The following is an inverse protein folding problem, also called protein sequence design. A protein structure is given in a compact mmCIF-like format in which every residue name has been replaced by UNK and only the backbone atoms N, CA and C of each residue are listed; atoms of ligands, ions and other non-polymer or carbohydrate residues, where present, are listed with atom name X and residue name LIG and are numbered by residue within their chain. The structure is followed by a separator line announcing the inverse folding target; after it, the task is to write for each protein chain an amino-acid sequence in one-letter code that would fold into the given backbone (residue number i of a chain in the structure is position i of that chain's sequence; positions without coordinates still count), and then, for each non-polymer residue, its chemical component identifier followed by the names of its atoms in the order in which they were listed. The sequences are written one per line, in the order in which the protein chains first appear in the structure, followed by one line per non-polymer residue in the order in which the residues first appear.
data_IF_800107533397
#
_entry.id   IF_800107533397
#
_cell.length_a   1.000
_cell.length_b   1.000
_cell.length_c   1.000
_cell.angle_alpha   90.00
_cell.angle_beta   90.00
_cell.angle_gamma   90.00
#
_symmetry.space_group_name_H-M   'P 1'
#
loop_
_entity.id
_entity.type
_entity.pdbx_description
1 polymer ?
#
# COMPACT_ATOMS: atom_id res chain seq x y z
N UNK A 1 105.66 -23.97 -32.41
CA UNK A 1 104.45 -25.31 -32.38
C UNK A 1 103.70 -24.74 -31.49
N UNK A 2 102.77 -24.08 -31.82
CA UNK A 2 101.41 -24.12 -31.35
C UNK A 2 100.10 -24.42 -32.12
N UNK A 3 99.04 -25.07 -31.48
CA UNK A 3 98.02 -25.68 -31.46
C UNK A 3 96.87 -24.88 -31.33
N UNK A 4 96.32 -24.56 -32.17
CA UNK A 4 95.40 -24.14 -32.90
C UNK A 4 93.50 -24.89 -32.24
N UNK A 5 92.93 -24.55 -31.32
CA UNK A 5 91.77 -25.04 -30.62
C UNK A 5 91.15 -24.14 -31.44
N UNK A 6 89.82 -24.54 -32.52
CA UNK A 6 88.57 -24.16 -32.72
C UNK A 6 87.75 -24.37 -31.90
N UNK A 7 86.87 -23.63 -31.20
CA UNK A 7 85.81 -23.66 -30.33
C UNK A 7 84.36 -23.26 -31.05
N UNK A 8 83.83 -24.09 -31.32
CA UNK A 8 81.97 -24.08 -32.14
C UNK A 8 81.56 -23.46 -31.31
N UNK A 9 80.86 -22.37 -31.27
CA UNK A 9 79.71 -21.85 -30.57
C UNK A 9 78.08 -22.43 -31.60
N UNK A 10 77.17 -23.11 -30.73
CA UNK A 10 76.28 -22.89 -31.52
C UNK A 10 75.11 -21.83 -31.31
N UNK A 11 74.59 -21.76 -32.43
CA UNK A 11 73.29 -21.03 -32.81
C UNK A 11 72.31 -21.56 -32.55
N UNK A 12 72.13 -20.55 -31.50
CA UNK A 12 70.29 -21.16 -30.68
C UNK A 12 69.40 -19.91 -31.40
N UNK A 13 68.66 -20.77 -32.02
CA UNK A 13 67.23 -19.48 -32.84
C UNK A 13 66.54 -19.52 -32.00
N UNK A 14 66.17 -18.31 -31.24
CA UNK A 14 65.24 -17.72 -30.42
C UNK A 14 63.77 -17.60 -31.49
N UNK A 15 62.78 -18.83 -31.18
CA UNK A 15 61.54 -18.85 -32.03
C UNK A 15 60.92 -17.88 -31.15
N UNK A 16 60.20 -16.47 -31.03
CA UNK A 16 59.82 -15.33 -31.11
C UNK A 16 58.26 -16.04 -31.56
N UNK A 17 57.16 -16.81 -30.49
CA UNK A 17 56.15 -17.09 -31.02
C UNK A 17 55.35 -15.67 -30.17
N UNK A 18 54.62 -14.63 -31.29
CA UNK A 18 54.23 -13.60 -31.28
C UNK A 18 52.93 -14.25 -31.11
N UNK A 19 52.09 -14.11 -29.35
CA UNK A 19 50.88 -14.57 -29.13
C UNK A 19 49.79 -13.32 -29.54
N UNK A 20 49.15 -12.95 -30.05
CA UNK A 20 48.48 -12.14 -30.73
C UNK A 20 47.07 -12.15 -29.67
N UNK A 21 47.34 -11.61 -28.49
CA UNK A 21 45.85 -11.64 -27.32
C UNK A 21 45.04 -10.16 -28.61
N UNK A 22 43.84 -11.08 -28.57
CA UNK A 22 43.23 -9.52 -28.65
C UNK A 22 42.64 -9.10 -27.98
N UNK A 23 42.61 -7.78 -28.31
CA UNK A 23 41.77 -6.80 -26.65
C UNK A 23 40.64 -7.63 -26.79
N UNK A 24 40.68 -7.80 -25.38
CA UNK A 24 38.88 -8.00 -24.73
C UNK A 24 37.88 -7.14 -24.67
N UNK A 25 37.33 -7.10 -25.93
CA UNK A 25 36.41 -5.73 -25.69
C UNK A 25 36.03 -5.59 -24.19
N UNK A 26 36.46 -4.51 -23.47
CA UNK A 26 36.03 -4.44 -21.63
C UNK A 26 34.44 -4.48 -22.23
N UNK A 27 33.59 -4.48 -22.04
CA UNK A 27 32.09 -3.73 -21.91
C UNK A 27 32.15 -2.67 -21.09
N UNK A 28 32.23 -1.40 -21.61
CA UNK A 28 31.75 -0.34 -20.93
C UNK A 28 30.59 -0.61 -19.95
N UNK A 29 30.32 -0.47 -18.65
CA UNK A 29 29.04 -0.53 -18.03
C UNK A 29 28.07 0.25 -18.87
N UNK A 30 27.47 -0.08 -19.37
CA UNK A 30 26.11 1.01 -19.70
C UNK A 30 25.26 1.91 -18.62
N UNK A 31 25.33 2.77 -18.78
CA UNK A 31 24.57 3.79 -17.71
C UNK A 31 23.59 2.69 -17.23
N UNK A 32 23.50 2.80 -15.81
CA UNK A 32 21.69 1.91 -15.52
C UNK A 32 21.19 3.63 -16.30
N UNK A 33 19.84 3.05 -17.08
CA UNK A 33 18.72 3.93 -17.25
C UNK A 33 18.70 4.58 -15.93
N UNK A 34 18.46 6.14 -16.08
CA UNK A 34 17.78 6.99 -14.77
C UNK A 34 16.47 6.05 -14.90
N UNK A 35 15.78 5.90 -13.19
CA UNK A 35 14.63 5.01 -13.18
C UNK A 35 13.55 6.34 -13.01
N UNK A 36 12.40 5.60 -13.31
CA UNK A 36 11.18 6.67 -13.29
C UNK A 36 10.96 6.82 -11.64
N UNK A 37 10.79 8.05 -11.80
CA UNK A 37 10.62 8.93 -10.34
C UNK A 37 9.10 8.69 -9.76
N UNK A 38 8.58 7.91 -9.38
CA UNK A 38 7.24 7.36 -8.99
C UNK A 38 6.78 8.09 -7.52
N UNK A 39 6.06 9.12 -7.81
CA UNK A 39 5.49 9.64 -6.21
C UNK A 39 3.97 8.86 -5.57
N UNK A 40 4.27 8.24 -4.79
CA UNK A 40 2.36 8.12 -4.21
C UNK A 40 1.59 8.86 -3.16
N UNK A 41 0.56 9.03 -3.11
CA UNK A 41 -0.04 9.55 -1.77
C UNK A 41 -0.29 8.69 -0.88
N UNK A 42 0.38 7.25 -0.37
CA UNK A 42 -0.43 6.53 0.37
C UNK A 42 0.76 5.58 0.07
N UNK A 43 1.70 4.53 1.50
CA UNK A 43 2.68 3.73 1.26
C UNK A 43 1.89 2.06 0.60
N UNK A 44 0.46 1.86 0.54
CA UNK A 44 -0.51 0.63 0.15
C UNK A 44 0.10 0.87 -0.94
N UNK A 45 0.01 2.15 -2.91
CA UNK A 45 0.22 2.13 -3.60
C UNK A 45 1.52 2.30 -3.86
N UNK A 46 2.64 2.38 -2.92
CA UNK A 46 3.88 2.66 -3.57
C UNK A 46 4.41 1.24 -2.77
N UNK A 47 3.70 0.45 -2.23
CA UNK A 47 4.30 -1.25 -1.98
C UNK A 47 3.73 -1.92 -3.60
N UNK A 48 2.48 -1.67 -4.28
CA UNK A 48 2.02 -2.54 -5.35
C UNK A 48 2.85 -1.66 -6.70
N UNK A 49 3.18 -0.39 -6.71
CA UNK A 49 3.72 0.51 -7.78
C UNK A 49 5.58 -0.30 -7.91
N UNK A 50 6.14 -0.70 -6.07
CA UNK A 50 7.02 -1.09 -6.42
C UNK A 50 7.00 -2.87 -6.94
N UNK A 51 6.11 -3.22 -6.80
CA UNK A 51 5.96 -4.70 -7.12
C UNK A 51 6.05 -4.89 -8.15
N UNK A 52 5.11 -4.04 -8.99
CA UNK A 52 5.13 -4.06 -10.80
C UNK A 52 6.28 -3.11 -11.53
N UNK A 53 6.45 -2.03 -10.42
CA UNK A 53 7.80 -1.49 -11.66
C UNK A 53 8.85 -1.89 -11.15
N UNK A 54 9.33 -2.64 -10.15
CA UNK A 54 10.46 -3.17 -9.86
C UNK A 54 12.00 -2.23 -9.96
N UNK A 55 12.72 -3.08 -10.81
CA UNK A 55 14.20 -2.28 -10.80
C UNK A 55 14.05 -0.92 -11.98
N UNK A 56 12.68 -1.23 -12.38
CA UNK A 56 12.56 0.49 -13.58
C UNK A 56 12.05 1.29 -12.96
N UNK A 57 11.57 1.45 -11.59
CA UNK A 57 11.31 2.31 -10.76
C UNK A 57 12.22 2.91 -9.25
N UNK A 58 11.77 4.19 -8.98
CA UNK A 58 11.96 4.55 -7.72
C UNK A 58 10.87 5.20 -6.96
N UNK A 59 10.75 4.46 -5.98
CA UNK A 59 9.58 4.72 -5.53
C UNK A 59 9.27 5.11 -4.11
N UNK A 60 7.99 6.58 -4.10
CA UNK A 60 8.47 7.47 -2.47
C UNK A 60 7.00 7.44 -1.89
N UNK A 61 6.80 7.56 -0.72
CA UNK A 61 5.32 7.76 -0.32
C UNK A 61 5.19 9.10 0.46
N UNK A 62 4.04 9.75 0.08
CA UNK A 62 4.18 11.24 0.51
C UNK A 62 3.73 11.00 2.24
N UNK A 63 2.35 10.18 1.89
CA UNK A 63 1.86 9.78 3.79
C UNK A 63 2.91 8.68 4.18
N UNK A 64 2.91 8.88 5.34
CA UNK A 64 3.83 7.92 6.16
C UNK A 64 2.22 6.54 6.53
N UNK A 65 2.51 4.93 7.23
CA UNK A 65 1.42 4.37 7.40
C UNK A 65 0.95 4.98 8.81
N UNK A 66 1.37 5.62 9.57
CA UNK A 66 0.69 6.16 10.87
C UNK A 66 0.15 7.66 10.97
N UNK A 67 0.39 7.88 9.77
CA UNK A 67 -0.57 9.68 9.31
C UNK A 67 -2.37 9.30 9.30
N UNK A 68 -2.57 10.42 9.80
CA UNK A 68 -4.24 10.43 8.68
C UNK A 68 -4.09 10.41 7.50
N UNK A 69 -4.62 10.04 6.70
CA UNK A 69 -4.43 10.14 5.18
C UNK A 69 -5.47 11.52 4.64
N UNK A 70 -6.35 11.79 4.82
CA UNK A 70 -7.13 13.21 5.08
C UNK A 70 -6.35 14.68 5.60
N UNK A 71 -5.54 14.15 6.50
CA UNK A 71 -4.64 15.69 6.82
C UNK A 71 -2.91 14.96 7.15
N UNK A 72 -2.71 15.59 5.55
CA UNK A 72 -1.36 15.41 5.44
C UNK A 72 -0.14 16.77 5.92
N UNK A 73 0.59 16.85 6.87
CA UNK A 73 0.95 18.51 6.69
C UNK A 73 1.95 19.04 5.52
N UNK A 74 1.71 19.81 5.30
CA UNK A 74 2.66 20.60 4.03
C UNK A 74 3.91 20.66 4.42
N UNK A 75 4.78 19.93 3.94
CA UNK A 75 6.35 20.22 3.69
C UNK A 75 7.44 20.49 2.66
N UNK A 76 7.83 21.28 2.68
CA UNK A 76 9.01 21.63 1.39
C UNK A 76 9.88 20.49 1.15
N UNK A 77 10.18 19.45 1.21
CA UNK A 77 10.79 18.28 1.02
C UNK A 77 9.37 17.70 0.28
N UNK A 78 7.88 17.72 0.53
CA UNK A 78 6.83 17.29 -0.78
C UNK A 78 6.83 17.88 -1.45
N UNK A 79 7.19 19.07 -1.45
CA UNK A 79 6.99 20.33 -3.00
C UNK A 79 8.06 19.67 -4.23
N UNK A 80 9.60 19.24 -3.18
CA UNK A 80 10.76 18.91 -4.23
C UNK A 80 10.55 17.44 -4.84
N UNK A 81 9.89 16.69 -3.98
CA UNK A 81 9.50 15.54 -3.89
C UNK A 81 8.65 15.47 -5.39
N UNK A 82 7.38 16.19 -5.05
CA UNK A 82 6.78 15.79 -6.71
C UNK A 82 7.39 17.17 -7.58
N UNK A 83 8.15 17.92 -7.53
CA UNK A 83 9.21 18.59 -8.67
C UNK A 83 9.78 17.63 -9.64
N UNK A 84 10.12 16.66 -8.84
CA UNK A 84 10.96 15.69 -9.35
C UNK A 84 10.46 14.40 -9.82
N UNK A 85 9.27 14.33 -9.56
CA UNK A 85 8.43 13.54 -10.34
C UNK A 85 8.00 12.54 -11.73
N UNK A 86 8.26 11.74 -11.75
CA UNK A 86 8.00 11.65 -13.24
C UNK A 86 6.67 10.82 -13.55
N UNK A 87 5.74 10.21 -12.18
CA UNK A 87 4.26 10.32 -11.92
C UNK A 87 4.15 10.30 -10.65
N UNK A 88 2.70 10.25 -10.57
CA UNK A 88 1.83 10.54 -9.29
C UNK A 88 0.82 9.47 -9.18
N UNK A 89 0.65 8.56 -7.98
CA UNK A 89 -0.10 8.04 -7.83
C UNK A 89 -1.23 8.22 -6.86
N UNK A 90 -2.54 8.85 -6.76
CA UNK A 90 -3.47 8.90 -5.68
C UNK A 90 -4.34 7.71 -5.35
N UNK A 91 -5.54 8.01 -4.37
CA UNK A 91 -6.38 7.42 -3.82
C UNK A 91 -7.41 7.82 -4.83
N UNK A 92 -7.29 8.80 -4.81
CA UNK A 92 -8.66 9.29 -5.36
C UNK A 92 -10.24 8.80 -4.38
N UNK A 93 -11.35 9.59 -5.17
CA UNK A 93 -12.28 9.48 -4.43
C UNK A 93 -12.48 11.00 -2.99
N UNK A 94 -11.51 11.53 -3.82
CA UNK A 94 -11.00 12.89 -3.01
C UNK A 94 -10.61 13.08 -1.55
N UNK A 95 -10.12 11.96 -1.04
CA UNK A 95 -8.77 11.66 -0.04
C UNK A 95 -8.03 12.14 0.06
N UNK A 96 -7.39 12.87 -0.76
CA UNK A 96 -6.31 13.74 -0.76
C UNK A 96 -6.78 15.60 -1.11
N UNK A 97 -8.47 15.72 -1.27
CA UNK A 97 -8.48 17.18 -1.46
C UNK A 97 -8.19 18.07 -0.13
N UNK A 98 -7.93 17.71 0.99
CA UNK A 98 -7.29 18.88 1.92
C UNK A 98 -6.02 18.78 1.63
N UNK A 99 -5.25 18.56 0.77
CA UNK A 99 -3.45 18.71 1.09
C UNK A 99 -2.94 18.44 -0.56
N UNK A 100 -3.40 17.23 -1.07
CA UNK A 100 -2.81 17.26 -2.64
C UNK A 100 -3.03 18.23 -3.73
N UNK A 101 -4.30 19.04 -3.77
CA UNK A 101 -3.78 20.25 -4.75
C UNK A 101 -3.25 21.63 -4.44
N UNK A 102 -2.83 21.92 -3.57
CA UNK A 102 -2.38 22.91 -3.00
C UNK A 102 -0.72 22.69 -3.15
N UNK A 103 -0.02 21.09 -2.65
CA UNK A 103 1.28 20.31 -3.43
C UNK A 103 1.26 20.86 -5.39
N UNK A 104 0.20 19.78 -5.73
CA UNK A 104 0.36 20.26 -7.17
C UNK A 104 0.76 21.28 -7.63
N UNK A 105 -0.21 22.63 -7.06
CA UNK A 105 0.04 23.97 -7.51
C UNK A 105 1.68 24.52 -7.62
N UNK A 106 1.67 24.11 -6.31
CA UNK A 106 3.15 24.87 -5.81
C UNK A 106 4.39 24.03 -6.40
N UNK A 107 4.27 22.43 -7.24
CA UNK A 107 5.52 21.76 -6.84
C UNK A 107 5.92 22.62 -8.72
N UNK A 108 4.98 22.76 -9.66
CA UNK A 108 5.20 23.29 -11.01
C UNK A 108 5.90 22.43 -11.66
N UNK A 109 5.41 21.32 -11.79
CA UNK A 109 5.56 20.04 -12.78
C UNK A 109 4.05 19.64 -13.07
N UNK A 110 4.13 19.90 -14.68
CA UNK A 110 2.48 19.25 -15.24
C UNK A 110 2.79 18.10 -15.47
N UNK A 111 4.10 17.42 -15.60
CA UNK A 111 3.90 15.57 -15.86
C UNK A 111 3.15 15.11 -15.07
N UNK A 112 2.45 15.39 -13.63
CA UNK A 112 1.83 14.84 -12.85
C UNK A 112 0.81 15.54 -12.93
N UNK A 113 0.43 16.45 -12.96
CA UNK A 113 -1.00 17.87 -13.29
C UNK A 113 -2.43 16.79 -13.38
N UNK A 114 -3.40 17.13 -12.77
CA UNK A 114 -4.59 16.22 -13.09
C UNK A 114 -4.71 16.08 -14.71
N UNK A 115 -5.18 14.95 -15.30
CA UNK A 115 -5.18 14.73 -16.79
C UNK A 115 -4.12 14.50 -17.49
N UNK A 116 -2.70 14.67 -16.84
CA UNK A 116 -1.24 14.45 -17.33
C UNK A 116 -0.96 12.89 -17.22
N UNK A 117 -0.40 12.51 -18.83
CA UNK A 117 0.01 10.80 -18.02
C UNK A 117 0.39 10.47 -17.51
N UNK A 118 1.44 11.19 -16.32
CA UNK A 118 2.29 10.72 -15.15
C UNK A 118 0.73 10.54 -14.31
N UNK A 119 -0.05 11.51 -13.95
CA UNK A 119 -1.37 11.44 -13.32
C UNK A 119 -2.14 10.00 -12.85
N UNK A 120 -2.40 9.21 -12.35
CA UNK A 120 -2.91 8.21 -12.23
C UNK A 120 -4.11 8.15 -10.45
N UNK A 121 -5.00 7.91 -10.88
CA UNK A 121 -6.25 8.13 -10.01
C UNK A 121 -6.58 6.64 -9.76
N UNK A 122 -6.28 5.92 -8.85
CA UNK A 122 -5.86 4.61 -8.24
C UNK A 122 -7.73 4.03 -8.44
N UNK A 123 -8.61 5.09 -7.65
CA UNK A 123 -9.95 4.48 -7.67
C UNK A 123 -10.46 4.18 -8.75
N UNK A 124 -10.13 4.39 -9.86
CA UNK A 124 -10.62 4.51 -11.60
C UNK A 124 -11.90 2.66 -11.74
N UNK A 125 -11.05 1.87 -11.13
CA UNK A 125 -11.55 0.38 -11.30
C UNK A 125 -12.59 0.26 -9.88
N UNK A 126 -12.30 0.74 -8.85
CA UNK A 126 -13.04 0.49 -7.45
C UNK A 126 -14.49 1.24 -7.82
N UNK A 127 -15.02 0.37 -7.28
CA UNK A 127 -16.91 0.71 -6.78
C UNK A 127 -16.99 1.17 -5.55
N UNK A 128 -17.70 2.51 -5.71
CA UNK A 128 -17.43 3.45 -4.67
C UNK A 128 -18.59 2.62 -3.57
N UNK A 129 -18.62 2.89 -2.37
CA UNK A 129 -19.48 2.43 -1.16
C UNK A 129 -20.01 4.32 -0.46
N UNK A 130 -21.22 4.04 0.31
CA UNK A 130 -21.55 5.16 0.71
C UNK A 130 -21.40 6.80 0.10
N UNK A 131 -21.77 6.60 -1.16
CA UNK A 131 -21.68 7.54 -2.16
C UNK A 131 -23.04 8.08 -1.37
N UNK A 132 -22.79 9.76 -1.35
CA UNK A 132 -23.93 10.58 -0.35
C UNK A 132 -24.55 10.83 -1.16
N UNK A 133 -26.26 10.91 -1.10
CA UNK A 133 -26.98 11.23 -2.13
C UNK A 133 -26.76 13.28 -2.63
N UNK A 134 -26.35 14.01 -1.56
CA UNK A 134 -26.45 15.22 -1.41
C UNK A 134 -25.28 15.93 -0.27
N UNK A 135 -24.00 15.90 -1.44
CA UNK A 135 -22.21 16.07 -0.93
C UNK A 135 -22.86 17.17 0.17
N UNK A 136 -22.76 17.42 1.54
CA UNK A 136 -23.07 18.73 2.42
C UNK A 136 -21.76 18.59 3.21
N UNK A 137 -20.49 19.61 2.92
CA UNK A 137 -19.71 20.08 4.15
C UNK A 137 -20.45 20.11 5.27
N UNK A 138 -21.25 20.37 5.69
CA UNK A 138 -22.11 20.22 7.19
C UNK A 138 -21.65 19.15 7.62
N UNK A 139 -22.17 17.85 6.91
CA UNK A 139 -21.74 16.60 7.29
C UNK A 139 -20.64 16.37 7.59
N UNK A 140 -19.42 17.04 8.15
CA UNK A 140 -18.04 17.17 8.38
C UNK A 140 -17.12 16.65 7.10
N UNK A 141 -16.05 15.81 7.21
CA UNK A 141 -15.43 15.27 5.91
C UNK A 141 -15.88 14.48 4.88
N UNK A 142 -17.10 14.55 4.22
CA UNK A 142 -17.66 14.19 3.01
C UNK A 142 -17.25 14.15 1.77
N UNK A 143 -16.80 12.71 1.68
CA UNK A 143 -16.30 12.87 -0.07
C UNK A 143 -17.50 12.41 -0.68
N UNK A 144 -17.49 13.18 -1.79
CA UNK A 144 -18.92 13.41 -2.79
C UNK A 144 -18.80 12.00 -3.96
N UNK A 145 -17.84 11.54 -4.30
CA UNK A 145 -17.53 11.00 -5.11
C UNK A 145 -17.42 8.71 -4.39
N UNK A 146 -17.94 8.68 -2.82
CA UNK A 146 -17.82 8.15 -1.51
C UNK A 146 -16.70 7.53 -1.17
N UNK A 147 -17.11 6.83 -0.19
CA UNK A 147 -15.97 6.23 0.75
C UNK A 147 -14.68 6.01 -0.06
N UNK A 148 -13.47 6.65 0.46
CA UNK A 148 -11.80 6.47 -0.36
C UNK A 148 -11.06 5.48 0.58
N UNK A 149 -11.91 4.94 1.37
CA UNK A 149 -10.99 3.89 2.43
C UNK A 149 -11.30 2.59 1.39
N UNK A 150 -11.26 2.37 0.57
CA UNK A 150 -11.19 1.08 -0.04
C UNK A 150 -9.59 0.31 -0.21
N UNK A 151 -8.91 0.94 0.02
CA UNK A 151 -7.12 0.03 0.18
C UNK A 151 -7.31 -0.91 1.11
N UNK A 152 -8.48 -0.89 2.39
CA UNK A 152 -8.42 -1.82 3.31
C UNK A 152 -8.94 -2.88 2.98
N UNK A 153 -9.79 -3.49 2.05
CA UNK A 153 -10.19 -4.26 1.13
C UNK A 153 -9.41 -5.34 0.30
N UNK A 154 -9.08 -6.54 0.56
CA UNK A 154 -7.91 -6.66 -0.55
C UNK A 154 -8.63 -7.27 -1.74
N UNK A 155 -9.92 -7.36 -1.93
CA UNK A 155 -10.28 -7.08 -3.09
C UNK A 155 -10.20 -6.01 -3.90
N UNK A 156 -10.03 -5.07 -3.54
CA UNK A 156 -10.08 -3.84 -4.29
C UNK A 156 -7.96 -3.51 -4.70
N UNK A 157 -7.64 -4.12 -3.67
CA UNK A 157 -6.01 -3.68 -3.71
C UNK A 157 -5.88 -4.61 -4.85
N UNK A 158 -6.42 -5.66 -5.64
CA UNK A 158 -5.83 -6.17 -6.51
C UNK A 158 -6.54 -5.27 -8.25
N UNK A 159 -7.67 -5.05 -7.66
CA UNK A 159 -8.20 -4.06 -8.58
C UNK A 159 -7.15 -2.43 -8.91
N UNK A 160 -6.33 -2.43 -7.99
CA UNK A 160 -5.64 -1.34 -7.70
C UNK A 160 -4.26 -1.19 -8.33
N UNK A 161 -3.92 -2.51 -8.01
CA UNK A 161 -2.49 -3.06 -8.90
C UNK A 161 -3.02 -3.02 -10.26
N UNK A 162 -3.82 -3.39 -10.67
CA UNK A 162 -4.25 -3.17 -12.47
C UNK A 162 -4.35 -1.93 -13.08
N UNK A 163 -4.82 -1.13 -11.82
CA UNK A 163 -4.38 0.53 -12.64
C UNK A 163 -3.13 0.98 -12.44
N UNK A 164 -2.70 0.55 -11.53
CA UNK A 164 -1.04 1.27 -11.25
C UNK A 164 -0.44 0.39 -12.53
N UNK A 165 -0.55 -0.67 -12.74
CA UNK A 165 0.08 -1.22 -14.47
C UNK A 165 -0.01 -0.86 -15.61
N UNK A 166 -1.68 -0.57 -15.86
CA UNK A 166 -2.38 0.56 -16.71
C UNK A 166 -1.72 1.68 -16.60
N UNK A 167 -1.56 2.75 -15.85
CA UNK A 167 -1.02 3.78 -16.01
C UNK A 167 0.70 3.78 -15.91
N UNK A 168 1.08 2.88 -15.54
CA UNK A 168 2.87 2.81 -16.20
C UNK A 168 2.88 2.15 -17.59
N UNK A 169 1.93 1.42 -18.01
CA UNK A 169 2.37 1.28 -19.26
C UNK A 169 1.79 2.12 -20.20
N UNK A 170 0.98 3.19 -19.76
CA UNK A 170 0.32 4.03 -20.87
C UNK A 170 1.68 5.35 -20.71
N UNK A 171 2.15 5.41 -19.49
CA UNK A 171 3.31 6.58 -19.53
C UNK A 171 4.65 5.89 -20.01
N UNK A 172 4.80 4.57 -20.13
CA UNK A 172 6.28 4.30 -20.67
C UNK A 172 5.79 2.62 -21.04
N UNK A 173 5.25 2.89 -22.40
CA UNK A 173 4.84 1.65 -23.29
C UNK A 173 6.36 0.32 -23.85
N UNK A 174 7.17 1.56 -24.04
CA UNK A 174 8.59 0.82 -24.48
C UNK A 174 8.55 -0.58 -23.47
N UNK A 175 8.56 -0.17 -21.85
CA UNK A 175 8.51 -0.95 -20.74
C UNK A 175 6.74 -1.88 -20.21
N UNK A 176 6.11 -1.89 -20.97
CA UNK A 176 4.78 -1.99 -20.90
C UNK A 176 5.09 -4.06 -20.79
N UNK A 177 5.00 -4.48 -21.64
CA UNK A 177 5.47 -6.08 -21.55
C UNK A 177 6.31 -6.41 -20.05
N UNK A 178 6.85 -5.77 -19.67
CA UNK A 178 8.08 -5.96 -18.63
C UNK A 178 6.85 -5.48 -17.55
N UNK A 179 6.16 -4.81 -16.94
CA UNK A 179 5.04 -3.93 -16.13
C UNK A 179 3.32 -5.13 -15.59
N UNK A 180 3.30 -5.83 -17.23
CA UNK A 180 1.90 -6.93 -17.00
C UNK A 180 3.04 -8.20 -16.75
N UNK A 181 4.00 -8.65 -16.99
CA UNK A 181 4.29 -9.40 -16.98
C UNK A 181 4.36 -9.74 -15.25
N UNK A 182 5.51 -8.83 -14.72
CA UNK A 182 5.53 -8.41 -12.87
C UNK A 182 4.00 -8.43 -12.33
N UNK A 183 2.93 -7.67 -13.12
CA UNK A 183 1.68 -7.60 -12.41
C UNK A 183 1.18 -8.98 -12.43
N UNK A 184 1.13 -10.09 -13.54
CA UNK A 184 0.67 -11.29 -13.41
C UNK A 184 1.22 -11.89 -12.32
N UNK A 185 2.73 -11.63 -11.75
CA UNK A 185 3.25 -12.93 -11.08
C UNK A 185 2.71 -12.25 -9.67
N UNK A 186 2.80 -10.93 -9.57
CA UNK A 186 1.99 -10.56 -8.45
C UNK A 186 1.09 -10.81 -7.84
N UNK A 187 -0.09 -10.57 -9.01
CA UNK A 187 -1.55 -11.15 -8.79
C UNK A 187 -1.54 -12.56 -8.02
N UNK A 188 -0.57 -13.30 -8.85
CA UNK A 188 -0.73 -14.63 -8.89
C UNK A 188 0.02 -15.10 -6.86
N UNK A 189 0.68 -14.09 -6.21
CA UNK A 189 0.60 -14.23 -5.20
C UNK A 189 -0.27 -13.66 -4.63
N UNK A 190 -0.87 -12.69 -5.02
CA UNK A 190 -2.01 -11.79 -4.40
C UNK A 190 -3.17 -13.08 -3.85
N UNK A 191 -3.34 -13.40 -5.24
CA UNK A 191 -4.96 -14.53 -5.21
C UNK A 191 -4.49 -15.35 -3.88
N UNK A 192 -3.57 -15.89 -3.92
CA UNK A 192 -2.94 -17.20 -2.89
C UNK A 192 -3.43 -16.26 -1.37
N UNK A 193 -2.60 -15.23 -1.14
CA UNK A 193 -2.66 -14.33 -0.10
C UNK A 193 -4.39 -14.13 0.44
N UNK A 194 -5.20 -14.17 -1.25
CA UNK A 194 -6.71 -13.46 -0.47
C UNK A 194 -7.31 -14.54 0.01
N UNK A 195 -7.05 -15.93 -0.60
CA UNK A 195 -7.18 -17.33 -0.16
C UNK A 195 -7.11 -17.60 1.15
N UNK A 196 -5.69 -17.15 1.39
CA UNK A 196 -5.83 -17.66 2.64
C UNK A 196 -6.42 -16.56 4.12
N UNK A 197 -6.66 -15.05 3.77
CA UNK A 197 -7.44 -14.27 4.44
C UNK A 197 -8.16 -14.76 4.30
N UNK A 198 -9.14 -15.17 3.33
CA UNK A 198 -10.35 -15.48 3.65
C UNK A 198 -10.66 -16.66 4.08
N UNK A 199 -9.82 -17.64 4.44
CA UNK A 199 -9.98 -18.65 5.78
C UNK A 199 -9.68 -18.07 6.95
N UNK A 200 -8.68 -17.86 7.23
CA UNK A 200 -8.20 -16.74 8.29
C UNK A 200 -9.44 -15.61 8.89
N UNK A 201 -10.17 -15.38 7.70
CA UNK A 201 -11.24 -14.49 8.68
C UNK A 201 -12.42 -15.12 8.77
N UNK A 202 -12.66 -16.30 8.34
CA UNK A 202 -14.05 -16.76 8.62
C UNK A 202 -14.37 -16.63 10.19
N UNK A 203 -14.10 -16.75 11.19
CA UNK A 203 -14.28 -16.42 12.46
C UNK A 203 -15.35 -15.13 12.36
N UNK A 204 -15.01 -14.15 11.36
CA UNK A 204 -15.00 -12.82 11.68
C UNK A 204 -15.91 -12.44 11.22
N UNK A 205 -17.20 -13.40 10.44
CA UNK A 205 -18.25 -13.03 10.17
C UNK A 205 -19.64 -13.35 10.70
N UNK A 206 -20.45 -12.04 10.46
CA UNK A 206 -21.76 -11.41 11.80
C UNK A 206 -20.92 -11.16 13.06
N UNK A 207 -19.91 -10.71 13.06
CA UNK A 207 -19.07 -9.84 14.29
C UNK A 207 -19.62 -8.28 14.24
N UNK A 208 -20.54 -8.26 15.25
CA UNK A 208 -20.76 -6.84 15.65
C UNK A 208 -19.86 -5.94 16.06
N UNK A 209 -19.45 -4.49 15.31
CA UNK A 209 -18.29 -4.07 15.53
C UNK A 209 -18.53 -2.25 15.55
N UNK A 210 -18.27 -0.95 16.80
CA UNK A 210 -18.07 0.08 16.26
C UNK A 210 -16.52 0.42 15.85
N UNK A 211 -16.78 1.29 14.77
CA UNK A 211 -15.42 1.54 14.05
C UNK A 211 -15.55 3.44 14.55
N UNK A 212 -14.40 3.90 14.66
CA UNK A 212 -13.62 5.07 15.21
C UNK A 212 -14.07 6.38 13.99
N UNK A 213 -13.80 5.85 12.64
CA UNK A 213 -14.24 6.52 11.18
C UNK A 213 -14.78 5.34 10.69
N UNK A 214 -14.63 5.82 9.04
CA UNK A 214 -15.62 5.22 8.43
C UNK A 214 -14.53 4.41 7.56
N UNK A 215 -12.92 4.07 7.72
CA UNK A 215 -12.16 3.53 7.32
C UNK A 215 -12.41 1.85 7.05
N UNK A 216 -13.41 1.38 7.71
CA UNK A 216 -13.22 -0.29 7.99
C UNK A 216 -14.86 -0.47 7.11
N UNK A 217 -15.49 0.09 6.21
CA UNK A 217 -16.29 -0.14 5.56
C UNK A 217 -16.43 -1.16 4.90
N UNK A 218 -15.19 -1.24 3.78
CA UNK A 218 -15.05 -2.13 2.62
C UNK A 218 -14.14 -3.56 3.33
N UNK A 219 -13.19 -2.82 4.04
CA UNK A 219 -13.15 -3.95 5.03
C UNK A 219 -13.86 -5.11 6.08
N UNK A 220 -14.84 -4.29 6.63
CA UNK A 220 -16.19 -4.95 7.14
C UNK A 220 -17.09 -5.95 5.80
N UNK A 221 -17.11 -5.38 4.55
CA UNK A 221 -18.12 -5.69 3.61
C UNK A 221 -17.79 -7.07 3.38
N UNK A 222 -16.23 -6.85 3.22
CA UNK A 222 -15.19 -7.98 2.48
C UNK A 222 -15.32 -9.20 3.34
N UNK A 223 -14.91 -9.26 4.39
CA UNK A 223 -15.12 -10.36 6.07
C UNK A 223 -15.99 -10.60 6.76
N UNK A 224 -17.41 -9.67 6.24
CA UNK A 224 -18.71 -10.10 7.02
C UNK A 224 -18.43 -9.73 8.35
N UNK A 225 -17.49 -8.53 8.65
CA UNK A 225 -18.33 -7.93 9.91
C UNK A 225 -19.71 -7.25 9.57
N UNK A 226 -19.98 -6.67 10.45
CA UNK A 226 -21.40 -5.81 10.82
C UNK A 226 -21.09 -4.66 11.67
N UNK A 227 -20.67 -3.62 11.38
CA UNK A 227 -21.05 -2.21 11.35
C UNK A 227 -22.06 -1.24 11.84
N UNK A 228 -22.03 -1.62 13.62
CA UNK A 228 -23.87 -0.83 14.23
C UNK A 228 -23.21 0.53 14.50
N UNK A 229 -22.14 1.12 14.01
CA UNK A 229 -22.15 2.42 14.39
C UNK A 229 -20.26 3.12 14.68
N UNK A 230 -20.41 4.39 13.80
CA UNK A 230 -18.95 5.03 14.57
C UNK A 230 -19.02 6.09 16.28
N UNK A 231 -17.99 6.02 15.87
CA UNK A 231 -17.54 7.16 17.73
C UNK A 231 -17.79 8.42 17.17
N UNK A 232 -16.90 8.96 15.96
CA UNK A 232 -17.29 10.13 14.81
C UNK A 232 -18.62 10.11 14.21
N UNK A 233 -19.47 11.30 15.11
CA UNK A 233 -20.63 11.25 14.26
C UNK A 233 -21.36 11.62 13.33
N UNK A 234 -19.72 12.03 12.56
CA UNK A 234 -19.66 12.80 11.11
C UNK A 234 -18.17 12.72 11.06
N UNK A 235 -17.92 11.83 9.62
CA UNK A 235 -16.46 12.58 9.46
C UNK A 235 -15.64 13.51 9.94
N UNK A 236 -14.60 13.45 10.76
CA UNK A 236 -13.90 14.73 11.73
C UNK A 236 -14.51 15.33 13.12
N UNK A 237 -15.75 15.12 12.99
CA UNK A 237 -16.37 15.60 13.91
C UNK A 237 -16.68 15.00 15.39
N UNK A 238 -15.85 15.78 16.61
CA UNK A 238 -15.90 14.88 17.47
C UNK A 238 -17.20 14.29 18.54
N UNK A 239 -17.36 13.05 18.54
CA UNK A 239 -18.81 13.00 19.85
C UNK A 239 -18.95 13.60 20.63
N UNK A 240 -20.33 13.88 20.30
CA UNK A 240 -21.29 14.63 22.19
C UNK A 240 -21.21 13.64 23.25
N UNK A 241 -21.54 13.87 24.14
CA UNK A 241 -22.06 12.95 25.00
C UNK A 241 -23.01 12.32 25.25
N UNK A 242 -24.05 12.88 24.33
CA UNK A 242 -25.58 12.15 23.58
C UNK A 242 -25.32 11.19 23.06
N UNK A 243 -24.17 11.26 21.84
CA UNK A 243 -23.99 10.09 20.59
C UNK A 243 -23.06 8.96 21.94
N UNK A 244 -22.21 9.46 22.50
CA UNK A 244 -21.88 8.25 23.34
C UNK A 244 -22.43 7.49 24.26
N UNK A 245 -23.48 8.27 25.16
CA UNK A 245 -24.63 7.46 25.45
C UNK A 245 -25.55 6.72 24.93
N UNK A 246 -25.54 7.10 23.45
CA UNK A 246 -26.61 5.99 22.87
C UNK A 246 -25.75 5.07 22.02
N UNK A 247 -24.57 5.01 22.11
CA UNK A 247 -22.91 3.92 21.45
C UNK A 247 -23.61 3.17 22.78
N UNK A 248 -23.62 3.46 23.98
CA UNK A 248 -23.02 2.83 25.24
C UNK A 248 -24.30 1.66 25.49
N UNK A 249 -25.90 2.17 24.58
CA UNK A 249 -27.02 1.55 24.90
C UNK A 249 -27.14 0.94 23.47
N UNK A 250 -26.69 0.73 22.25
CA UNK A 250 -26.34 0.10 21.19
C UNK A 250 -25.57 -1.29 21.62
N UNK A 251 -24.27 -0.62 22.47
CA UNK A 251 -23.53 -2.25 23.05
C UNK A 251 -24.19 -2.99 23.66
N UNK A 252 -25.04 -2.39 24.71
CA UNK A 252 -25.75 -3.53 25.24
C UNK A 252 -26.94 -3.98 24.50
N UNK A 253 -27.63 -3.51 23.57
CA UNK A 253 -29.10 -3.66 23.44
C UNK A 253 -28.54 -4.95 22.10
N UNK A 254 -27.21 -4.15 21.25
CA UNK A 254 -26.55 -5.58 20.16
C UNK A 254 -25.74 -6.24 19.94
N UNK A 255 -25.75 -6.02 21.59
CA UNK A 255 -24.20 -7.57 22.09
C UNK A 255 -22.96 -6.44 21.16
N UNK A 256 -22.69 -5.81 20.95
CA UNK A 256 -21.69 -5.26 19.66
C UNK A 256 -20.24 -5.67 20.89
N UNK A 257 -19.58 -6.25 19.67
CA UNK A 257 -18.37 -7.25 20.74
C UNK A 257 -17.01 -6.33 20.66
N UNK A 258 -16.78 -5.37 19.67
CA UNK A 258 -15.58 -4.71 19.77
C UNK A 258 -15.59 -3.44 19.05
N UNK A 259 -14.67 -2.17 19.42
CA UNK A 259 -14.26 -1.12 18.91
C UNK A 259 -13.10 -1.69 18.18
N UNK A 260 -12.67 -1.13 16.91
CA UNK A 260 -11.71 -0.54 16.01
C UNK A 260 -11.72 0.80 15.69
N UNK A 261 -10.61 1.05 16.07
CA UNK A 261 -9.37 2.52 16.03
C UNK A 261 -8.50 2.31 15.60
N UNK A 262 -8.13 3.66 14.45
CA UNK A 262 -6.61 3.70 13.68
C UNK A 262 -5.70 4.77 15.18
N UNK A 263 -4.76 4.15 14.36
CA UNK A 263 -3.63 4.63 15.40
C UNK A 263 -3.68 5.99 15.88
N UNK A 264 -4.01 6.75 14.81
CA UNK A 264 -3.77 8.01 14.83
C UNK A 264 -4.99 9.17 15.74
N UNK A 265 -5.76 8.20 15.93
CA UNK A 265 -7.25 8.14 16.81
C UNK A 265 -6.71 8.38 18.28
N UNK A 266 -7.10 9.43 19.12
CA UNK A 266 -7.36 9.81 20.62
C UNK A 266 -8.10 8.25 21.11
N UNK A 267 -7.43 8.00 21.92
CA UNK A 267 -7.75 7.20 22.80
C UNK A 267 -9.14 7.14 24.13
N UNK A 268 -9.17 8.74 23.83
CA UNK A 268 -10.70 8.84 25.18
C UNK A 268 -11.71 8.31 25.07
N UNK A 269 -12.15 8.11 23.71
CA UNK A 269 -13.88 7.85 23.35
C UNK A 269 -13.99 6.42 23.36
N UNK A 270 -12.57 5.66 23.01
CA UNK A 270 -12.95 4.26 22.98
C UNK A 270 -12.40 3.38 24.47
N UNK A 271 -11.66 4.22 25.09
CA UNK A 271 -11.60 4.10 26.62
C UNK A 271 -12.75 4.41 27.63
N UNK A 272 -13.33 5.18 27.05
CA UNK A 272 -15.03 5.73 27.90
C UNK A 272 -15.70 4.28 27.43
N UNK A 273 -15.71 4.04 26.33
CA UNK A 273 -16.87 2.70 26.28
C UNK A 273 -16.57 1.40 26.95
N UNK A 274 -15.34 1.44 26.71
CA UNK A 274 -14.73 -0.12 27.05
C UNK A 274 -14.99 0.39 29.12
N UNK A 275 -14.07 1.14 29.76
CA UNK A 275 -15.20 1.37 31.12
C UNK A 275 -16.49 1.11 31.57
N UNK A 276 -17.55 1.51 30.45
CA UNK A 276 -18.41 1.93 30.45
C UNK A 276 -19.28 0.51 30.78
N UNK A 277 -18.92 -0.31 29.58
CA UNK A 277 -19.75 -1.78 28.66
C UNK A 277 -18.69 -3.01 29.35
N UNK A 278 -17.32 -2.54 29.14
CA UNK A 278 -16.57 -3.69 29.50
C UNK A 278 -16.26 -4.25 27.73
N UNK A 279 -16.90 -3.52 26.52
CA UNK A 279 -16.41 -3.81 25.45
C UNK A 279 -14.78 -3.97 24.97
N UNK A 280 -14.37 -4.77 24.62
CA UNK A 280 -13.29 -4.75 23.84
C UNK A 280 -12.89 -3.53 22.49
N UNK A 281 -11.21 -3.64 22.64
CA UNK A 281 -10.85 -2.64 21.87
C UNK A 281 -10.21 -2.89 21.44
N UNK A 282 -9.82 -2.57 19.81
CA UNK A 282 -8.44 -2.63 18.70
C UNK A 282 -8.09 -1.68 18.49
N UNK A 283 -6.75 -1.86 18.19
CA UNK A 283 -6.42 -0.76 17.68
C UNK A 283 -5.32 -0.88 16.22
N UNK A 284 -5.57 -0.54 15.21
CA UNK A 284 -5.14 -0.85 13.82
C UNK A 284 -4.65 0.24 13.32
N UNK A 285 -3.82 -0.15 12.35
CA UNK A 285 -2.95 0.53 11.11
C UNK A 285 -4.22 0.74 9.85
N UNK A 286 -4.55 1.19 9.16
CA UNK A 286 -5.45 1.89 8.17
C UNK A 286 -4.60 2.25 6.92
N UNK A 287 -3.59 2.04 7.42
CA UNK A 287 -2.09 2.05 5.94
C UNK A 287 -0.97 0.58 6.02
N UNK A 288 -0.41 0.31 5.41
CA UNK A 288 0.59 0.02 5.48
C UNK A 288 1.78 0.37 5.98
N UNK A 289 2.87 -0.29 6.74
CA UNK A 289 3.91 0.69 7.31
C UNK A 289 3.69 1.67 8.36
N UNK A 290 2.84 1.56 9.07
CA UNK A 290 2.54 1.95 10.28
C UNK A 290 3.06 1.34 11.47
N UNK A 291 3.55 0.31 11.36
CA UNK A 291 3.76 -0.67 12.26
C UNK A 291 5.02 -0.86 11.56
N UNK A 292 6.32 -1.98 12.64
CA UNK A 292 7.12 -2.48 11.81
C UNK A 292 6.73 -4.08 11.12
N UNK A 293 5.50 -4.31 11.53
CA UNK A 293 5.17 -5.55 11.17
C UNK A 293 3.71 -5.40 10.33
N UNK A 294 3.63 -4.30 9.98
CA UNK A 294 2.56 -3.93 8.55
C UNK A 294 3.44 -2.96 7.49
N UNK A 295 4.84 -3.88 7.38
CA UNK A 295 5.52 -3.03 6.12
C UNK A 295 4.93 -3.90 4.93
N UNK A 296 4.58 -2.95 4.05
CA UNK A 296 3.89 -4.22 3.16
C UNK A 296 2.33 -4.25 2.98
N UNK A 297 1.71 -4.31 1.83
CA UNK A 297 0.19 -4.55 2.19
C UNK A 297 -0.22 -6.21 2.60
N UNK A 298 0.61 -7.05 2.18
CA UNK A 298 0.23 -8.21 2.63
C UNK A 298 0.24 -8.37 4.11
N UNK A 299 1.49 -7.60 4.70
CA UNK A 299 1.67 -7.90 6.36
C UNK A 299 0.84 -7.09 6.65
N UNK A 300 0.37 -5.82 6.20
CA UNK A 300 -0.91 -5.02 6.49
C UNK A 300 -2.61 -5.76 6.48
N UNK A 301 -3.00 -6.56 5.57
CA UNK A 301 -3.82 -6.99 5.63
C UNK A 301 -4.08 -7.90 6.90
N UNK A 302 -2.86 -8.96 6.58
CA UNK A 302 -2.56 -10.04 7.63
C UNK A 302 -2.61 -10.12 9.48
N UNK A 303 -2.02 -8.56 9.21
CA UNK A 303 -2.12 -8.19 10.62
C UNK A 303 -2.85 -7.81 11.50
N UNK A 304 -3.97 -6.75 10.38
CA UNK A 304 -5.34 -6.46 10.88
C UNK A 304 -6.40 -7.77 10.97
N UNK A 305 -6.46 -8.71 10.18
CA UNK A 305 -7.64 -9.60 10.20
C UNK A 305 -6.26 -10.36 12.08
N UNK A 306 -5.53 -10.93 12.00
CA UNK A 306 -5.09 -11.52 12.84
C UNK A 306 -4.84 -10.37 14.42
N UNK A 307 -5.40 -8.93 13.95
CA UNK A 307 -5.36 -8.34 15.59
C UNK A 307 -6.67 -8.70 15.91
N UNK A 308 -7.76 -8.44 14.79
CA UNK A 308 -9.27 -8.54 15.03
C UNK A 308 -9.48 -10.00 15.90
N UNK A 309 -9.06 -10.66 15.61
CA UNK A 309 -9.17 -12.05 15.93
C UNK A 309 -8.49 -12.63 17.63
N UNK A 310 -7.43 -11.58 18.19
CA UNK A 310 -6.92 -11.66 19.12
C UNK A 310 -7.69 -10.77 20.06
N UNK A 311 -7.87 -9.49 19.57
CA UNK A 311 -9.01 -9.07 20.57
C UNK A 311 -10.11 -9.87 20.91
N UNK A 312 -10.86 -10.55 19.91
CA UNK A 312 -11.96 -11.38 20.36
C UNK A 312 -11.69 -12.46 20.65
N UNK A 313 -10.52 -13.08 21.13
CA UNK A 313 -9.91 -14.50 21.63
C UNK A 313 -10.64 -15.38 21.19
N UNK A 314 -9.96 -14.90 19.45
CA UNK A 314 -10.04 -16.23 18.52
C UNK A 314 -9.30 -16.74 18.50
N UNK A 315 -9.22 -17.95 17.58
CA UNK A 315 -7.70 -18.31 17.11
C UNK A 315 -7.68 -17.90 15.93
N UNK A 316 -6.06 -18.22 16.31
CA UNK A 316 -5.66 -17.62 14.80
C UNK A 316 -5.18 -18.84 14.34
N UNK A 317 -5.35 -19.19 13.29
CA UNK A 317 -4.68 -20.57 12.16
C UNK A 317 -3.23 -20.34 11.73
N UNK A 318 -2.37 -21.29 12.25
CA UNK A 318 -1.25 -20.97 11.61
C UNK A 318 -1.03 -21.50 9.70
N UNK A 319 -0.19 -20.73 9.29
CA UNK A 319 0.01 -21.22 7.87
C UNK A 319 -0.45 -23.07 7.18
N UNK A 320 -0.06 -23.64 8.37
CA UNK A 320 -0.10 -24.99 7.97
C UNK A 320 -1.62 -25.67 8.24
N UNK A 321 -2.05 -24.74 8.70
CA UNK A 321 -3.68 -25.00 9.24
C UNK A 321 -4.84 -24.40 8.19
N UNK A 322 -4.41 -23.20 7.72
CA UNK A 322 -4.89 -22.70 6.48
C UNK A 322 -4.58 -23.26 5.22
N UNK A 323 -3.57 -23.82 4.87
CA UNK A 323 -3.36 -24.66 3.61
C UNK A 323 -3.93 -26.16 3.76
N UNK A 324 -4.42 -26.67 4.97
CA UNK A 324 -5.10 -27.58 5.48
C UNK A 324 -6.09 -27.44 5.07
N UNK A 325 -6.88 -26.34 5.42
CA UNK A 325 -8.62 -26.16 5.16
C UNK A 325 -8.42 -25.70 3.39
N UNK A 326 -7.57 -25.01 2.74
CA UNK A 326 -7.76 -24.48 1.43
C UNK A 326 -7.25 -26.07 0.52
N UNK A 327 -6.97 -27.26 1.07
CA UNK A 327 -6.95 -28.62 0.12
C UNK A 327 -8.15 -29.42 0.75
N UNK A 328 -8.70 -29.12 1.78
CA UNK A 328 -10.08 -29.69 1.58
C UNK A 328 -11.55 -29.38 1.11
N UNK A 329 -11.15 -28.01 1.02
CA UNK A 329 -12.52 -27.36 -0.12
C UNK A 329 -12.58 -27.24 -1.80
#
# INVERSE_FOLDING_TARGET
MTQYIRKLLPLIVLLCVSVAGSPGAWATPTPAADKIKVVTTIPDLAYMVGEIGRDLVEVKSIAKGSEDMHSIPMKPSYLLLLNRADMLFEVGFDMEHAWLPDLLYNCRNEKIQPGAPGFVNCSARIKPVEVPDQPDRAEGDVHPEGNPHYNTDPANGRLTAKTICDGLCGAYPDHAERFEANLEEFLERFDRKLADWEILARPLEGVRVITYHRSWSYFAAHFGLEVCGEIEPKPGIAPTPRHMAKLLRKIRDEKIELVIKEDYYSNKYPRFLKEKSGIKVVTLPNMSGGRPETKGYFNFVEHNITSILRALGKRVLTPEEIEKELNNE
#
